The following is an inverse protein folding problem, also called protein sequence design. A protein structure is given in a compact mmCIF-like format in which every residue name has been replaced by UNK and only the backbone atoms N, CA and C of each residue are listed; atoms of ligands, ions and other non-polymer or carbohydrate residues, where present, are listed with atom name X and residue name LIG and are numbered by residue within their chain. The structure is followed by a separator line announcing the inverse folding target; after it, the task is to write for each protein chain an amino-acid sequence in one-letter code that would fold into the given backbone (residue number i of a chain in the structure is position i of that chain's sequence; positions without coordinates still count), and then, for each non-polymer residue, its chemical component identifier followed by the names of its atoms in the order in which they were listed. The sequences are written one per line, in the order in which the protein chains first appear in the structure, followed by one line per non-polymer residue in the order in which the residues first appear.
data_IF_363127632749
#
_entry.id   IF_363127632749
#
_cell.length_a   1.000
_cell.length_b   1.000
_cell.length_c   1.000
_cell.angle_alpha   90.00
_cell.angle_beta   90.00
_cell.angle_gamma   90.00
#
_symmetry.space_group_name_H-M   'P 1'
#
loop_
_entity.id
_entity.type
_entity.pdbx_description
1 polymer ?
#
# COMPACT_ATOMS: atom_id res chain seq x y z
N UNK A 1 16.21 13.57 -12.53
CA UNK A 1 16.29 11.84 -11.91
C UNK A 1 15.15 12.51 -10.46
N UNK A 2 14.08 12.06 -10.33
CA UNK A 2 13.50 12.06 -9.07
C UNK A 2 14.94 11.00 -7.43
N UNK A 3 15.25 11.82 -7.08
CA UNK A 3 15.73 10.83 -5.49
C UNK A 3 15.10 9.52 -4.77
N UNK A 4 13.56 9.74 -4.95
CA UNK A 4 12.88 8.68 -3.98
C UNK A 4 12.80 7.39 -4.59
N UNK A 5 12.63 7.42 -5.52
CA UNK A 5 12.79 5.90 -6.70
C UNK A 5 14.42 5.27 -6.51
N UNK A 6 15.50 6.00 -6.78
CA UNK A 6 16.71 5.75 -6.75
C UNK A 6 16.87 5.31 -4.86
N UNK A 7 16.62 5.71 -4.63
CA UNK A 7 16.91 5.74 -2.56
C UNK A 7 15.74 4.29 -2.12
N UNK A 8 14.84 4.08 -3.16
CA UNK A 8 14.18 3.35 -2.52
C UNK A 8 14.95 1.42 -3.26
N UNK A 9 15.29 1.49 -4.62
CA UNK A 9 15.83 0.46 -5.43
C UNK A 9 17.02 0.13 -4.46
N UNK A 10 18.13 1.22 -4.01
CA UNK A 10 18.99 1.22 -3.36
C UNK A 10 19.10 0.39 -2.12
N UNK A 11 18.24 0.77 -1.20
CA UNK A 11 17.87 0.40 -0.07
C UNK A 11 16.83 -1.54 -0.19
N UNK A 12 16.45 -1.96 -1.48
CA UNK A 12 16.01 -3.21 -2.02
C UNK A 12 17.58 -3.89 -2.07
N UNK A 13 17.93 -3.33 -2.85
CA UNK A 13 19.49 -4.12 -3.31
C UNK A 13 20.27 -3.95 -1.82
N UNK A 14 20.35 -3.00 -0.87
CA UNK A 14 20.95 -3.63 0.31
C UNK A 14 20.71 -4.50 0.93
N UNK A 15 19.43 -5.10 1.31
CA UNK A 15 18.81 -5.86 1.85
C UNK A 15 18.26 -6.65 1.42
N UNK A 16 19.26 -7.44 0.42
CA UNK A 16 18.80 -8.41 -0.60
C UNK A 16 17.35 -8.67 -1.28
N UNK A 17 16.44 -7.48 -1.37
CA UNK A 17 15.10 -7.98 -2.05
C UNK A 17 15.10 -8.06 -3.06
N UNK A 18 14.43 -9.15 -3.91
CA UNK A 18 14.79 -9.42 -5.54
C UNK A 18 13.17 -9.19 -6.11
N UNK A 19 11.91 -9.00 -4.45
CA UNK A 19 10.49 -8.04 -5.58
C UNK A 19 10.18 -7.45 -4.81
N UNK A 20 9.87 -5.85 -5.43
CA UNK A 20 8.87 -5.20 -4.74
C UNK A 20 7.22 -4.95 -4.69
N UNK A 21 6.41 -4.96 -4.69
CA UNK A 21 4.96 -5.22 -4.40
C UNK A 21 4.44 -3.61 -4.15
N UNK A 22 3.95 -2.96 -5.04
CA UNK A 22 3.29 -1.87 -4.82
C UNK A 22 1.83 -1.81 -4.94
N UNK A 23 0.86 -1.11 -4.24
CA UNK A 23 -0.59 -0.84 -4.17
C UNK A 23 -0.69 0.49 -4.78
N UNK A 24 -1.67 -0.20 -6.00
CA UNK A 24 -2.21 1.06 -6.61
C UNK A 24 -3.63 0.53 -7.34
N UNK A 25 -4.54 1.74 -6.55
CA UNK A 25 -5.83 1.70 -7.34
C UNK A 25 -6.03 2.45 -8.73
N UNK A 26 -6.55 1.82 -9.48
CA UNK A 26 -7.13 3.11 -11.02
C UNK A 26 -8.15 3.99 -10.33
N UNK A 27 -7.42 4.97 -11.01
CA UNK A 27 -8.53 6.58 -10.54
C UNK A 27 -8.50 6.68 -8.68
N UNK A 28 -8.05 6.49 -8.44
CA UNK A 28 -8.49 6.52 -6.77
C UNK A 28 -8.09 7.99 -6.19
N UNK A 29 -7.20 8.74 -7.42
CA UNK A 29 -7.29 10.20 -7.11
C UNK A 29 -8.81 11.02 -7.23
N UNK A 30 -9.46 10.42 -8.25
CA UNK A 30 -10.45 11.13 -8.60
C UNK A 30 -11.46 10.94 -7.35
N UNK A 31 -12.45 12.26 -7.48
CA UNK A 31 -13.42 12.27 -6.30
C UNK A 31 -12.77 12.13 -4.50
N UNK A 32 -11.50 12.34 -4.10
CA UNK A 32 -11.20 12.24 -3.20
C UNK A 32 -11.62 13.50 -1.93
N UNK A 33 -12.29 12.93 -1.13
CA UNK A 33 -12.75 14.10 0.21
C UNK A 33 -11.74 14.09 1.51
N UNK A 34 -11.25 14.68 0.73
CA UNK A 34 -9.72 14.95 2.64
C UNK A 34 -9.34 16.29 2.59
N UNK A 35 -10.84 16.93 2.60
CA UNK A 35 -10.63 18.70 2.33
C UNK A 35 -9.48 19.17 1.18
N UNK A 36 -9.83 20.39 1.24
CA UNK A 36 -9.25 20.91 0.38
C UNK A 36 -8.00 21.47 -0.24
N UNK A 37 -7.27 21.68 1.16
CA UNK A 37 -5.71 21.62 1.16
C UNK A 37 -5.00 20.22 1.00
N UNK A 38 -5.48 19.48 1.49
CA UNK A 38 -4.85 17.78 1.28
C UNK A 38 -5.28 17.44 -0.27
N UNK A 39 -6.45 17.78 -0.52
CA UNK A 39 -6.53 17.08 -2.01
C UNK A 39 -5.35 18.32 -2.89
N UNK A 40 -5.21 19.12 -3.24
CA UNK A 40 -4.35 19.99 -3.88
C UNK A 40 -3.08 19.18 -3.49
N UNK A 41 -2.66 18.87 -2.27
CA UNK A 41 -1.42 18.27 -2.40
C UNK A 41 -1.25 16.91 -2.57
N UNK A 42 -2.10 16.17 -2.35
CA UNK A 42 -2.29 14.92 -2.59
C UNK A 42 -2.08 14.86 -4.20
N UNK A 43 -3.26 15.46 -5.18
CA UNK A 43 -3.18 15.41 -6.74
C UNK A 43 -2.45 15.51 -7.07
N UNK A 44 -1.14 16.66 -6.54
CA UNK A 44 -0.16 17.02 -7.38
C UNK A 44 0.81 15.96 -7.21
N UNK A 45 0.86 14.54 -6.52
CA UNK A 45 1.91 14.11 -5.95
C UNK A 45 1.35 13.20 -7.78
N UNK A 46 2.86 12.76 -8.15
CA UNK A 46 3.52 12.27 -9.37
C UNK A 46 3.25 10.93 -9.41
N UNK A 47 2.38 9.81 -8.75
CA UNK A 47 2.26 8.64 -8.28
C UNK A 47 2.78 7.93 -9.37
N UNK A 48 1.78 7.56 -10.79
CA UNK A 48 2.26 6.95 -11.50
C UNK A 48 3.47 6.92 -12.14
N UNK A 49 4.19 8.08 -12.29
CA UNK A 49 5.43 8.60 -12.63
C UNK A 49 6.18 7.58 -12.26
N UNK A 50 6.25 7.95 -10.57
CA UNK A 50 7.03 7.40 -9.29
C UNK A 50 6.98 5.59 -10.08
N UNK A 51 5.98 5.04 -9.91
CA UNK A 51 5.43 3.61 -10.15
C UNK A 51 6.43 3.14 -11.56
N UNK A 52 6.13 3.78 -12.61
CA UNK A 52 7.41 3.51 -14.06
C UNK A 52 8.69 3.48 -13.76
N UNK A 53 9.15 4.75 -12.61
CA UNK A 53 10.40 4.65 -12.39
C UNK A 53 10.94 3.49 -11.81
N UNK A 54 10.38 2.95 -10.98
CA UNK A 54 10.45 2.28 -10.34
C UNK A 54 10.67 1.09 -10.95
N UNK A 55 9.52 0.38 -11.94
CA UNK A 55 9.75 -0.70 -12.88
C UNK A 55 10.90 -0.24 -13.27
N UNK A 56 11.38 0.72 -14.32
CA UNK A 56 12.10 0.90 -15.13
C UNK A 56 13.43 0.34 -14.40
N UNK A 57 13.64 0.81 -13.27
CA UNK A 57 14.95 0.94 -12.37
C UNK A 57 15.00 -0.82 -11.70
N UNK A 58 13.79 -1.09 -11.11
CA UNK A 58 14.13 -2.39 -10.54
C UNK A 58 14.60 -3.51 -11.97
N UNK A 59 13.88 -3.31 -12.61
CA UNK A 59 13.88 -3.70 -14.03
C UNK A 59 15.68 -4.19 -14.44
N UNK A 60 16.41 -2.66 -14.40
CA UNK A 60 17.89 -2.74 -14.40
C UNK A 60 19.02 -3.77 -13.28
N UNK A 61 17.96 -3.58 -12.08
CA UNK A 61 19.14 -3.90 -11.30
C UNK A 61 18.10 -6.08 -11.01
N UNK A 62 17.09 -5.68 -11.85
CA UNK A 62 16.84 -7.71 -11.28
C UNK A 62 16.13 -7.66 -10.36
N UNK A 63 15.24 -6.24 -10.08
CA UNK A 63 14.55 -6.64 -9.39
C UNK A 63 12.87 -6.11 -9.51
N UNK A 64 11.91 -7.66 -9.35
CA UNK A 64 10.98 -7.73 -9.75
C UNK A 64 9.62 -6.53 -9.02
N UNK A 65 9.39 -5.73 -10.13
CA UNK A 65 7.88 -4.77 -9.13
C UNK A 65 6.86 -5.68 -10.04
N UNK A 66 5.70 -5.69 -8.51
CA UNK A 66 4.56 -5.84 -9.14
C UNK A 66 3.46 -5.08 -8.69
N UNK A 67 2.61 -5.07 -9.43
CA UNK A 67 1.21 -3.77 -9.18
C UNK A 67 0.23 -4.67 -8.85
N UNK A 68 -0.80 -4.22 -7.58
CA UNK A 68 -1.72 -5.35 -7.20
C UNK A 68 -2.81 -4.18 -6.38
N UNK A 69 -3.42 -4.65 -6.72
CA UNK A 69 -5.06 -3.34 -6.36
C UNK A 69 -4.65 -3.46 -4.91
N UNK A 70 -5.54 -2.44 -4.07
CA UNK A 70 -5.15 -2.06 -2.83
C UNK A 70 -6.51 -1.94 -1.96
N UNK A 71 -7.30 -2.48 -2.04
CA UNK A 71 -8.42 -2.27 -1.63
C UNK A 71 -8.65 -2.19 -0.26
N UNK A 72 -9.04 -2.03 0.46
CA UNK A 72 -9.17 -2.35 2.42
C UNK A 72 -7.74 -2.65 2.65
N UNK A 73 -6.55 -2.48 2.15
CA UNK A 73 -5.75 -2.93 3.13
C UNK A 73 -5.16 -1.83 4.05
N UNK A 74 -5.96 -0.81 3.90
CA UNK A 74 -5.75 0.12 4.69
C UNK A 74 -6.31 0.22 6.31
N UNK A 75 -7.67 -0.59 6.12
CA UNK A 75 -9.09 -1.20 6.94
C UNK A 75 -8.93 -2.28 7.70
N UNK A 76 -8.44 -3.65 6.81
CA UNK A 76 -8.47 -4.84 6.90
C UNK A 76 -7.71 -4.66 8.13
N UNK A 77 -7.44 -5.90 9.39
CA UNK A 77 -6.69 -5.84 10.66
C UNK A 77 -5.46 -7.29 10.06
N UNK A 78 -4.15 -6.65 9.37
CA UNK A 78 -3.09 -7.60 9.11
C UNK A 78 -3.39 -8.41 10.65
N UNK A 79 -3.32 -8.63 11.60
CA UNK A 79 -2.88 -9.34 12.82
C UNK A 79 -4.23 -10.67 12.99
N UNK A 80 -5.34 -9.86 12.60
CA UNK A 80 -6.82 -10.79 12.98
C UNK A 80 -6.83 -11.87 11.58
N UNK A 81 -6.12 -11.64 10.44
CA UNK A 81 -6.65 -12.24 9.28
C UNK A 81 -7.48 -12.23 8.77
N UNK A 82 -8.04 -10.93 8.61
CA UNK A 82 -9.23 -9.81 8.09
C UNK A 82 -8.82 -10.48 6.29
N UNK A 83 -10.41 -10.98 5.58
CA UNK A 83 -10.30 -11.08 4.37
C UNK A 83 -10.44 -9.77 3.61
N UNK A 84 -9.29 -9.64 2.89
CA UNK A 84 -9.10 -8.24 1.89
C UNK A 84 -9.74 -8.95 0.23
N UNK A 85 -11.00 -8.16 0.32
CA UNK A 85 -12.09 -8.60 -0.62
C UNK A 85 -11.30 -7.42 -1.60
N UNK A 86 -11.88 -7.49 -2.93
CA UNK A 86 -12.07 -6.43 -4.29
C UNK A 86 -12.75 -5.24 -4.04
N UNK A 87 -12.90 -4.01 -3.62
CA UNK A 87 -13.81 -3.17 -3.42
C UNK A 87 -14.90 -3.16 -4.80
N UNK A 88 -16.36 -3.45 -4.60
CA UNK A 88 -17.02 -3.70 -5.16
C UNK A 88 -18.63 -2.47 -4.82
N UNK A 89 -19.16 -2.09 -5.69
CA UNK A 89 -20.02 -0.98 -5.17
C UNK A 89 -21.46 -1.19 -4.61
N UNK A 90 -21.23 -1.34 -3.62
CA UNK A 90 -22.64 -0.93 -2.48
C UNK A 90 -22.75 -2.61 -1.68
N UNK A 91 -21.45 -3.23 -1.80
CA UNK A 91 -20.63 -4.12 -0.52
C UNK A 91 -20.36 -3.49 0.81
N UNK A 92 -20.89 -3.92 1.73
CA UNK A 92 -20.10 -3.10 3.05
C UNK A 92 -19.64 -4.25 3.27
N UNK A 93 -17.87 -4.21 4.06
CA UNK A 93 -17.37 -5.02 5.07
C UNK A 93 -16.91 -4.79 6.22
N UNK A 94 -16.92 -5.19 7.12
CA UNK A 94 -16.67 -4.82 8.31
C UNK A 94 -15.08 -5.71 8.81
N UNK A 95 -14.36 -5.17 8.90
CA UNK A 95 -13.18 -5.71 9.66
C UNK A 95 -13.03 -5.79 11.00
N UNK A 96 -12.10 -6.30 11.80
CA UNK A 96 -12.28 -6.50 12.64
C UNK A 96 -11.41 -5.95 13.64
N UNK A 97 -10.01 -5.17 13.18
CA UNK A 97 -9.16 -4.14 13.72
C UNK A 97 -9.90 -2.45 13.37
N UNK A 98 -9.19 -1.52 13.37
CA UNK A 98 -9.53 -0.14 13.45
C UNK A 98 -8.33 0.65 13.25
N UNK A 99 -8.09 1.37 12.41
CA UNK A 99 -7.19 2.56 12.30
C UNK A 99 -7.65 3.87 13.30
N UNK A 100 -6.88 4.00 14.62
CA UNK A 100 -7.44 4.68 15.88
C UNK A 100 -6.77 5.76 15.16
N UNK A 101 -5.22 6.54 14.56
CA UNK A 101 -5.61 7.64 14.38
C UNK A 101 -4.13 7.60 13.30
N UNK A 102 -3.80 8.62 13.02
CA UNK A 102 -2.42 8.52 11.51
C UNK A 102 -1.34 7.52 12.42
N UNK A 103 -0.45 6.83 11.99
CA UNK A 103 0.19 6.02 12.35
C UNK A 103 -0.06 4.99 13.10
N UNK A 104 -1.45 4.96 13.61
CA UNK A 104 -1.67 3.99 14.68
C UNK A 104 -2.85 3.30 14.52
N UNK A 105 -2.79 2.17 14.28
CA UNK A 105 -3.82 0.87 14.17
C UNK A 105 -3.99 0.02 15.65
N UNK A 106 -5.01 -0.43 15.48
CA UNK A 106 -5.32 -0.96 16.77
C UNK A 106 -6.21 -2.56 16.11
N UNK A 107 -5.70 -3.93 16.68
CA UNK A 107 -6.32 -5.13 16.43
C UNK A 107 -7.60 -5.75 17.39
N UNK A 108 -8.35 -6.34 16.71
CA UNK A 108 -9.11 -7.11 17.86
C UNK A 108 -9.24 -7.30 19.15
N UNK A 109 -8.06 -7.93 19.14
CA UNK A 109 -7.42 -8.14 20.56
C UNK A 109 -6.50 -6.91 21.21
N UNK A 110 -6.51 -6.02 20.80
CA UNK A 110 -6.43 -4.89 20.82
C UNK A 110 -4.64 -4.26 21.32
N UNK A 111 -4.43 -5.02 20.71
CA UNK A 111 -2.80 -4.91 20.38
C UNK A 111 -2.87 -3.32 19.27
N UNK A 112 -1.76 -2.43 19.77
CA UNK A 112 -1.87 -1.41 18.92
C UNK A 112 -0.35 -1.56 18.05
N UNK A 113 -0.34 -1.13 17.23
CA UNK A 113 0.98 -1.25 16.03
C UNK A 113 0.96 -0.07 14.86
N UNK A 114 1.49 0.01 13.98
CA UNK A 114 1.85 1.20 12.89
C UNK A 114 0.67 1.14 11.91
N UNK A 115 0.03 2.19 12.01
CA UNK A 115 -0.87 2.16 10.24
C UNK A 115 -0.23 1.38 9.15
N UNK A 116 0.79 1.88 8.89
CA UNK A 116 1.25 1.99 7.44
C UNK A 116 2.28 0.47 7.95
N UNK A 117 2.75 -0.09 8.82
CA UNK A 117 2.98 -1.43 8.54
C UNK A 117 1.71 -2.25 8.36
N UNK A 118 0.51 -2.39 9.02
CA UNK A 118 -0.67 -2.68 8.47
C UNK A 118 -0.79 -2.87 7.32
N UNK A 119 -0.62 -1.60 6.86
CA UNK A 119 -1.01 -1.65 5.00
C UNK A 119 0.10 -2.41 4.35
N UNK A 120 1.12 -2.20 4.74
CA UNK A 120 2.03 -2.66 3.99
C UNK A 120 2.16 -4.36 3.99
N UNK A 121 2.01 -5.31 5.34
CA UNK A 121 1.50 -6.30 5.18
C UNK A 121 0.45 -7.10 4.57
N UNK A 122 -0.85 -6.15 4.60
CA UNK A 122 -2.21 -6.10 4.16
C UNK A 122 -2.04 -6.60 2.20
N UNK A 123 -0.93 -5.84 2.23
CA UNK A 123 -0.66 -5.48 0.23
C UNK A 123 0.16 -6.64 -0.07
N UNK A 124 1.14 -7.02 0.87
CA UNK A 124 1.91 -8.07 0.47
C UNK A 124 0.61 -9.43 1.07
N UNK A 125 0.20 -9.85 1.40
CA UNK A 125 -0.67 -10.97 1.50
C UNK A 125 -2.07 -10.64 0.38
N UNK A 126 -2.23 -9.81 -0.11
CA UNK A 126 -3.54 -9.69 -1.11
C UNK A 126 -2.18 -10.11 -2.16
N UNK A 127 -1.47 -9.97 -2.52
CA UNK A 127 -0.02 -10.09 -3.85
C UNK A 127 0.06 -11.29 -4.15
N UNK A 128 0.36 -12.13 -2.50
CA UNK A 128 0.56 -13.43 -2.35
C UNK A 128 -0.51 -14.21 -1.44
N UNK A 129 -1.53 -14.69 -2.03
CA UNK A 129 -2.10 -15.60 -1.21
C UNK A 129 -2.33 -16.55 0.09
N UNK A 130 -1.16 -16.87 -1.11
CA UNK A 130 -0.34 -18.31 -0.88
C UNK A 130 1.08 -18.55 0.01
N UNK A 131 1.35 -17.17 0.50
CA UNK A 131 2.36 -17.02 1.39
C UNK A 131 2.66 -17.57 2.88
N UNK A 132 1.35 -17.33 3.29
CA UNK A 132 0.95 -17.80 4.83
C UNK A 132 -0.28 -18.65 5.24
#
# INVERSE_FOLDING_TARGET
MTRPSRYIINRLIVNQIGILVIGNNPNWKQGINLGRKNNQNFVQIPFFKLIEQLKYKGKLVGIKVIINEESYTSKASFLDWDDLPVYQKGVKHRFSGKRVKRGLYKASNGVKYNADVNGSLNTDAKSSPKRF
#
